data_IF_089171046286
#
_entry.id   IF_089171046286
#
_cell.length_a   1.000
_cell.length_b   1.000
_cell.length_c   1.000
_cell.angle_alpha   90.00
_cell.angle_beta   90.00
_cell.angle_gamma   90.00
#
_symmetry.space_group_name_H-M   'P 1'
#
loop_
_entity.id
_entity.type
_entity.pdbx_description
1 polymer ?
#
# COMPACT_ATOMS: atom_id res chain seq x y z
N UNK A 1 -12.99 19.29 26.75
CA UNK A 1 -13.71 18.70 25.76
C UNK A 1 -12.41 18.71 24.43
N UNK A 2 -13.04 17.84 24.05
CA UNK A 2 -11.73 16.78 22.87
C UNK A 2 -11.61 17.87 21.91
N UNK A 3 -10.99 18.01 21.00
CA UNK A 3 -10.27 19.60 20.25
C UNK A 3 -9.71 19.12 18.96
N UNK A 4 -9.75 18.94 17.86
CA UNK A 4 -10.02 18.71 16.52
C UNK A 4 -9.62 20.08 15.79
N UNK A 5 -8.00 19.87 14.90
CA UNK A 5 -7.25 21.42 14.44
C UNK A 5 -6.94 20.56 12.92
N UNK A 6 -7.55 21.16 11.87
CA UNK A 6 -7.06 20.77 10.44
C UNK A 6 -6.29 22.42 10.41
N UNK A 7 -4.94 22.00 9.61
CA UNK A 7 -4.29 23.50 9.13
C UNK A 7 -4.14 23.17 7.83
N UNK A 8 -4.48 23.99 6.76
CA UNK A 8 -4.51 23.43 5.05
C UNK A 8 -3.62 24.81 5.25
N UNK A 9 -2.02 24.52 4.85
CA UNK A 9 -1.10 25.66 4.72
C UNK A 9 0.09 25.08 3.16
N UNK A 10 0.29 26.03 2.52
CA UNK A 10 0.71 25.94 1.10
C UNK A 10 2.24 25.79 1.88
N UNK A 11 3.23 25.50 0.26
CA UNK A 11 4.75 25.33 0.68
C UNK A 11 5.13 26.97 1.36
N UNK A 12 5.90 26.77 2.28
CA UNK A 12 6.70 28.24 2.35
C UNK A 12 5.40 28.96 3.93
N UNK A 13 3.90 28.45 3.80
CA UNK A 13 3.22 29.08 4.77
C UNK A 13 3.46 28.91 6.57
N UNK A 14 4.30 28.30 6.57
CA UNK A 14 4.73 28.08 7.87
C UNK A 14 4.71 27.16 8.80
N UNK A 15 3.90 25.99 7.91
CA UNK A 15 3.31 25.00 8.85
C UNK A 15 4.17 24.26 9.96
N UNK A 16 5.17 23.91 9.91
CA UNK A 16 6.17 23.49 10.89
C UNK A 16 6.46 24.58 12.20
N UNK A 17 6.53 26.09 11.57
CA UNK A 17 6.49 26.60 12.63
C UNK A 17 5.00 27.48 13.47
N UNK A 18 3.81 26.67 13.01
CA UNK A 18 2.64 26.78 13.72
C UNK A 18 2.56 25.49 14.52
N UNK A 19 3.33 24.61 14.17
CA UNK A 19 3.51 23.31 15.10
C UNK A 19 4.04 23.70 15.99
N UNK A 20 5.15 23.69 15.76
CA UNK A 20 6.47 24.19 17.17
C UNK A 20 5.52 24.98 17.84
N UNK A 21 5.15 25.86 17.88
CA UNK A 21 4.34 27.12 18.00
C UNK A 21 3.26 26.61 19.26
N UNK A 22 2.31 25.61 18.55
CA UNK A 22 1.42 24.54 19.10
C UNK A 22 2.25 23.55 20.34
N UNK A 23 3.25 23.37 19.97
CA UNK A 23 3.86 22.32 20.77
C UNK A 23 4.34 23.03 22.01
N UNK A 24 5.13 24.54 22.09
CA UNK A 24 5.52 25.27 22.89
C UNK A 24 4.13 25.67 23.93
N UNK A 25 2.93 26.15 23.37
CA UNK A 25 1.72 26.45 24.01
C UNK A 25 1.30 25.35 24.77
N UNK A 26 1.67 23.87 24.50
CA UNK A 26 1.22 23.02 25.23
C UNK A 26 2.25 22.97 26.30
N UNK A 27 3.69 22.68 26.40
CA UNK A 27 4.31 23.00 27.39
C UNK A 27 4.15 24.34 28.31
N UNK A 28 3.61 25.01 27.41
CA UNK A 28 3.24 25.86 28.80
C UNK A 28 2.53 25.74 29.51
N UNK A 29 1.09 24.85 29.29
CA UNK A 29 -0.16 24.60 29.58
C UNK A 29 0.21 23.20 30.74
N UNK A 30 1.60 22.68 31.00
CA UNK A 30 2.14 21.72 31.37
C UNK A 30 2.47 22.04 32.95
N UNK A 31 2.01 21.43 33.83
CA UNK A 31 1.86 21.61 35.36
C UNK A 31 0.99 22.98 35.93
N UNK A 32 0.56 24.04 35.09
CA UNK A 32 -0.60 25.26 35.09
C UNK A 32 -1.91 24.68 35.48
N UNK A 33 -2.21 24.70 37.01
CA UNK A 33 -3.69 24.89 37.20
C UNK A 33 -4.71 26.12 36.35
N UNK A 34 -4.37 26.72 35.84
CA UNK A 34 -5.09 27.81 35.32
C UNK A 34 -5.46 27.24 34.17
N UNK A 35 -6.42 27.33 33.29
CA UNK A 35 -6.81 26.93 31.75
C UNK A 35 -6.82 27.83 30.77
N UNK A 36 -6.11 29.22 31.57
CA UNK A 36 -5.85 30.35 30.85
C UNK A 36 -5.16 30.13 29.73
N UNK A 37 -3.75 29.11 30.00
CA UNK A 37 -3.15 29.27 28.92
C UNK A 37 -2.84 28.27 28.06
N UNK A 38 -4.01 26.99 28.01
CA UNK A 38 -4.20 26.35 27.24
C UNK A 38 -5.74 27.13 26.34
N UNK A 39 -6.91 27.64 27.13
CA UNK A 39 -7.46 28.53 26.16
C UNK A 39 -6.77 29.56 25.52
N UNK A 40 -5.99 30.12 25.78
CA UNK A 40 -5.28 31.05 25.15
C UNK A 40 -4.68 30.65 23.20
N UNK A 41 -4.54 29.05 23.57
CA UNK A 41 -3.99 28.58 22.29
C UNK A 41 -4.87 27.93 21.87
N UNK A 42 -6.17 27.56 22.34
CA UNK A 42 -7.61 26.57 21.52
C UNK A 42 -7.43 25.41 22.19
N UNK A 43 -6.65 24.95 22.96
CA UNK A 43 -6.49 23.68 23.56
C UNK A 43 -6.63 22.91 24.38
N UNK A 44 -8.11 23.06 24.78
CA UNK A 44 -8.79 22.86 25.96
C UNK A 44 -8.29 22.62 27.48
N UNK A 45 -8.49 21.38 28.28
CA UNK A 45 -7.76 21.06 28.94
C UNK A 45 -6.11 20.79 28.80
N UNK A 46 -5.23 21.62 29.78
CA UNK A 46 -3.96 21.47 29.02
C UNK A 46 -3.30 20.01 29.84
N UNK A 47 -1.88 20.06 29.14
CA UNK A 47 -1.38 18.38 29.62
C UNK A 47 -0.75 18.51 31.09
N UNK A 48 -0.87 17.30 31.47
CA UNK A 48 -0.65 16.97 32.92
C UNK A 48 0.80 16.46 32.70
N UNK A 49 1.61 16.37 31.67
CA UNK A 49 3.04 15.59 31.40
C UNK A 49 2.86 16.10 30.13
N UNK A 50 4.64 16.78 29.99
CA UNK A 50 5.31 16.80 28.82
C UNK A 50 4.90 15.44 27.58
N UNK A 51 5.20 14.59 28.52
CA UNK A 51 5.16 12.98 27.73
C UNK A 51 3.94 13.21 27.02
N UNK A 52 3.03 13.37 27.60
CA UNK A 52 1.73 13.44 26.81
C UNK A 52 1.64 14.09 25.45
N UNK A 53 2.62 15.02 25.16
CA UNK A 53 2.43 15.66 23.77
C UNK A 53 3.49 14.74 22.93
N UNK A 54 2.75 14.79 22.28
CA UNK A 54 3.46 14.01 20.41
C UNK A 54 3.31 14.61 19.08
N UNK A 55 4.36 14.57 18.82
CA UNK A 55 4.88 15.49 17.48
C UNK A 55 5.12 14.40 16.90
N UNK A 56 4.29 14.57 15.30
CA UNK A 56 4.46 13.03 14.60
C UNK A 56 5.12 14.12 13.23
N UNK A 57 6.12 13.50 12.52
CA UNK A 57 6.61 14.47 11.29
C UNK A 57 6.80 13.01 10.18
N UNK A 58 7.03 13.57 8.74
CA UNK A 58 7.03 11.98 7.58
C UNK A 58 8.55 11.38 7.59
N UNK A 59 9.72 12.25 8.00
CA UNK A 59 11.08 11.96 7.84
C UNK A 59 11.68 11.95 9.26
N UNK A 60 12.59 11.58 8.98
CA UNK A 60 13.71 11.48 10.64
C UNK A 60 14.59 12.97 10.64
N UNK A 61 14.66 13.39 9.02
CA UNK A 61 15.34 14.60 9.39
C UNK A 61 14.79 15.93 9.65
N UNK A 62 13.09 15.79 9.49
CA UNK A 62 11.96 16.80 9.50
C UNK A 62 11.59 16.53 11.15
N UNK A 63 11.80 15.40 12.16
CA UNK A 63 11.45 15.32 13.08
C UNK A 63 13.12 15.70 14.11
N UNK A 64 14.10 15.67 13.36
CA UNK A 64 15.04 16.35 14.18
C UNK A 64 15.59 17.98 13.65
N UNK A 65 14.83 18.19 12.34
CA UNK A 65 14.51 19.76 12.84
C UNK A 65 13.57 20.81 13.33
N UNK A 66 12.45 19.91 13.54
CA UNK A 66 11.14 19.86 14.28
C UNK A 66 11.83 20.01 16.36
N UNK A 67 12.18 19.38 16.42
CA UNK A 67 13.27 19.27 17.67
C UNK A 67 14.23 20.05 17.95
N UNK A 68 15.13 20.78 17.16
CA UNK A 68 16.09 21.86 16.80
C UNK A 68 15.11 23.10 16.79
N UNK A 69 14.17 23.08 16.16
CA UNK A 69 13.22 24.48 16.35
C UNK A 69 12.46 24.78 18.02
N UNK A 70 12.32 23.58 18.40
CA UNK A 70 11.14 23.56 19.75
C UNK A 70 12.42 23.89 21.02
N UNK A 71 13.95 23.34 20.66
CA UNK A 71 14.86 23.34 21.79
C UNK A 71 15.35 24.78 21.49
N UNK A 72 15.62 25.59 20.62
CA UNK A 72 16.08 27.31 19.71
C UNK A 72 15.30 28.26 20.13
N UNK A 73 13.83 27.92 20.17
CA UNK A 73 13.20 28.61 20.55
C UNK A 73 12.82 28.37 22.01
N UNK A 74 12.76 27.70 22.36
CA UNK A 74 13.07 27.80 24.19
C UNK A 74 13.83 28.05 24.50
N UNK A 75 14.89 27.96 23.92
CA UNK A 75 16.76 29.02 24.61
C UNK A 75 16.71 30.41 24.45
N UNK A 76 15.58 31.07 22.99
CA UNK A 76 15.22 32.13 22.59
C UNK A 76 14.63 32.96 23.99
N UNK A 77 13.59 32.54 24.08
CA UNK A 77 12.45 32.72 25.41
C UNK A 77 13.67 33.12 26.73
N UNK A 78 14.27 31.50 27.50
CA UNK A 78 14.65 31.71 27.98
C UNK A 78 16.16 32.78 28.28
N UNK A 79 16.29 33.24 27.36
CA UNK A 79 17.35 34.38 27.13
C UNK A 79 16.88 35.50 27.19
N UNK A 80 15.53 35.85 27.05
CA UNK A 80 14.63 36.87 26.90
C UNK A 80 14.27 37.46 25.71
N UNK A 81 13.94 36.59 25.11
CA UNK A 81 13.51 37.11 23.51
C UNK A 81 12.04 36.72 23.48
N UNK A 82 11.15 37.53 23.84
CA UNK A 82 9.80 36.62 24.28
C UNK A 82 9.19 36.46 23.36
N UNK A 83 8.12 35.59 22.87
CA UNK A 83 7.73 35.30 21.16
C UNK A 83 5.85 35.92 21.81
N UNK A 84 5.58 36.84 21.15
CA UNK A 84 3.57 37.08 21.65
C UNK A 84 3.02 36.10 21.84
N UNK A 85 2.79 34.86 20.88
CA UNK A 85 2.10 34.05 20.62
C UNK A 85 2.10 32.79 21.41
N UNK A 86 3.36 32.82 22.64
CA UNK A 86 3.91 31.72 23.25
C UNK A 86 3.69 32.05 24.97
N UNK A 87 2.78 31.22 25.69
CA UNK A 87 2.54 31.97 27.00
C UNK A 87 4.03 31.30 27.74
N UNK A 88 4.76 31.39 27.44
CA UNK A 88 6.18 31.09 27.78
C UNK A 88 6.89 31.68 29.03
N UNK A 89 7.23 32.02 30.22
CA UNK A 89 8.31 33.21 30.73
C UNK A 89 9.82 32.61 30.44
N UNK A 90 10.30 33.34 30.42
CA UNK A 90 11.76 33.06 30.57
C UNK A 90 12.03 32.04 31.26
N UNK A 91 11.77 32.23 32.94
CA UNK A 91 12.11 31.00 33.75
C UNK A 91 11.34 29.97 33.29
N UNK A 92 10.39 30.00 32.94
CA UNK A 92 9.30 28.61 32.73
C UNK A 92 10.05 28.04 31.37
N UNK A 93 10.66 28.55 30.58
CA UNK A 93 10.95 28.48 29.18
C UNK A 93 12.78 27.29 29.43
N UNK A 94 13.94 28.68 30.36
CA UNK A 94 14.96 27.72 31.08
C UNK A 94 14.71 26.35 31.79
N UNK A 95 13.54 26.35 32.80
CA UNK A 95 13.19 25.07 33.43
C UNK A 95 12.67 23.99 32.66
N UNK A 96 12.33 24.35 31.26
CA UNK A 96 11.50 23.56 30.60
C UNK A 96 13.17 22.71 29.68
N UNK A 97 13.97 23.46 29.45
CA UNK A 97 15.18 23.35 28.41
C UNK A 97 15.71 22.72 29.41
N UNK A 98 16.09 23.11 30.67
CA UNK A 98 16.89 21.73 31.57
C UNK A 98 16.31 20.33 31.56
N UNK A 99 15.02 20.34 31.77
CA UNK A 99 14.32 19.02 31.86
C UNK A 99 14.25 18.29 30.38
N UNK A 100 14.18 18.92 29.15
CA UNK A 100 14.57 18.23 27.87
C UNK A 100 16.11 18.12 27.80
N UNK A 101 16.44 18.62 28.27
CA UNK A 101 18.50 18.52 27.72
C UNK A 101 18.86 17.31 28.78
N UNK A 102 18.45 17.00 29.63
CA UNK A 102 18.67 15.75 30.87
C UNK A 102 17.86 14.80 30.13
N UNK A 103 16.92 15.03 29.89
CA UNK A 103 16.11 13.76 28.98
C UNK A 103 15.51 13.70 27.54
N UNK A 104 16.30 13.91 27.03
CA UNK A 104 16.09 14.32 25.56
C UNK A 104 15.16 13.01 24.71
N UNK A 105 15.46 12.00 25.09
CA UNK A 105 14.52 10.45 24.59
C UNK A 105 13.65 10.73 25.07
N UNK A 106 12.97 11.15 25.82
CA UNK A 106 11.66 11.47 26.36
C UNK A 106 11.01 12.09 25.59
N UNK A 107 11.28 13.58 25.24
CA UNK A 107 10.89 14.27 24.07
C UNK A 107 10.29 13.55 22.53
N UNK A 108 8.87 13.76 22.74
CA UNK A 108 7.92 12.48 21.78
C UNK A 108 8.20 13.56 20.74
N UNK A 109 8.90 13.93 19.90
CA UNK A 109 9.10 14.12 18.33
C UNK A 109 9.88 13.50 17.64
N UNK A 110 8.83 12.14 17.06
CA UNK A 110 9.23 11.10 16.03
C UNK A 110 8.42 10.99 14.73
N UNK A 111 8.86 9.84 14.22
CA UNK A 111 8.21 9.94 12.51
C UNK A 111 7.20 8.48 13.28
N UNK A 112 6.45 8.65 12.24
CA UNK A 112 5.23 7.53 12.42
C UNK A 112 5.53 6.09 12.98
N UNK A 113 6.47 5.60 11.47
CA UNK A 113 7.17 4.60 11.37
C UNK A 113 8.05 3.97 12.67
N UNK A 114 7.98 5.14 13.51
CA UNK A 114 9.55 4.97 14.19
C UNK A 114 8.18 5.02 15.64
N UNK A 115 6.97 5.14 16.08
CA UNK A 115 5.90 5.54 16.94
C UNK A 115 5.41 3.86 16.90
N UNK A 116 5.22 3.11 15.36
CA UNK A 116 4.54 2.39 15.25
C UNK A 116 4.96 0.97 15.77
N UNK A 117 7.02 1.46 15.45
CA UNK A 117 7.98 0.09 15.60
C UNK A 117 8.06 0.33 16.71
N UNK A 118 7.96 1.32 17.97
CA UNK A 118 8.18 1.08 19.61
C UNK A 118 6.83 -0.04 19.73
N UNK A 119 5.37 0.65 19.20
CA UNK A 119 4.15 -0.09 20.35
C UNK A 119 4.35 -1.81 19.32
N UNK A 120 5.04 -2.02 18.27
CA UNK A 120 4.96 -3.26 17.84
C UNK A 120 6.44 -4.24 19.14
N UNK A 121 7.35 -3.32 19.06
CA UNK A 121 8.05 -3.70 19.87
C UNK A 121 7.74 -4.10 21.52
N UNK A 122 6.86 -2.95 21.91
CA UNK A 122 6.62 -3.61 23.21
C UNK A 122 5.84 -4.55 23.97
N UNK A 123 5.38 -5.24 22.76
CA UNK A 123 4.44 -6.44 22.29
C UNK A 123 4.84 -7.63 21.71
N UNK A 124 6.20 -7.49 21.66
CA UNK A 124 7.11 -8.19 20.58
C UNK A 124 7.15 -10.06 20.56
N UNK A 125 6.74 -10.25 22.05
CA UNK A 125 6.72 -11.62 22.44
C UNK A 125 5.57 -12.11 22.20
N UNK A 126 4.33 -11.20 22.57
CA UNK A 126 3.00 -11.89 22.30
C UNK A 126 2.98 -12.06 20.52
N UNK A 127 3.78 -11.37 19.73
CA UNK A 127 3.60 -11.23 18.30
C UNK A 127 4.69 -12.49 17.75
N UNK A 128 5.18 -13.52 18.56
CA UNK A 128 6.32 -14.10 18.50
C UNK A 128 8.06 -13.40 17.65
N UNK A 129 7.67 -12.42 18.01
CA UNK A 129 8.90 -11.80 17.69
C UNK A 129 10.00 -11.68 18.81
N UNK A 130 11.61 -11.54 18.43
CA UNK A 130 12.55 -11.39 19.55
C UNK A 130 12.44 -9.65 19.85
N UNK A 131 12.56 -9.69 20.98
CA UNK A 131 12.71 -7.78 21.26
C UNK A 131 13.31 -7.47 20.99
N UNK A 132 14.37 -7.42 19.82
CA UNK A 132 15.76 -6.72 19.26
C UNK A 132 15.18 -7.02 17.88
N UNK A 133 14.11 -7.23 17.22
CA UNK A 133 13.97 -7.41 15.91
C UNK A 133 14.27 -6.16 15.00
N UNK A 134 14.47 -5.83 13.79
CA UNK A 134 14.82 -4.77 13.03
C UNK A 134 13.61 -4.43 11.97
N UNK A 135 13.43 -3.35 11.72
CA UNK A 135 12.26 -3.45 10.51
C UNK A 135 12.93 -3.25 9.26
N UNK A 136 13.10 -4.22 8.22
CA UNK A 136 13.54 -4.17 7.08
C UNK A 136 12.87 -3.83 6.29
N UNK A 137 13.34 -3.35 5.21
CA UNK A 137 12.45 -2.96 4.05
C UNK A 137 12.43 -4.31 3.22
N UNK A 138 11.64 -4.62 1.96
CA UNK A 138 11.68 -5.38 1.32
C UNK A 138 12.98 -5.13 -0.20
N UNK A 139 13.76 -5.08 0.02
CA UNK A 139 14.72 -5.44 -1.38
C UNK A 139 15.14 -6.48 -1.56
N UNK A 140 15.58 -6.63 -2.78
CA UNK A 140 16.21 -7.21 -3.88
C UNK A 140 17.29 -8.45 -2.74
N UNK A 141 18.16 -7.01 -2.24
CA UNK A 141 19.34 -7.86 -1.42
C UNK A 141 18.72 -8.69 -0.08
N UNK A 142 17.83 -8.34 0.61
CA UNK A 142 17.12 -9.04 1.57
C UNK A 142 16.34 -10.57 0.73
N UNK A 143 16.06 -10.44 -0.27
CA UNK A 143 15.13 -11.52 -0.37
C UNK A 143 16.21 -12.38 -1.44
N UNK A 144 17.13 -12.05 -1.80
CA UNK A 144 18.09 -12.87 -2.48
C UNK A 144 18.89 -14.39 -1.74
N UNK A 145 18.89 -14.32 -0.67
CA UNK A 145 19.29 -15.35 0.33
C UNK A 145 17.82 -16.55 0.20
N UNK A 146 16.57 -16.19 0.16
CA UNK A 146 15.73 -16.72 0.02
C UNK A 146 15.63 -17.94 -1.59
N UNK A 147 15.39 -16.35 -2.53
CA UNK A 147 15.76 -17.27 -4.00
C UNK A 147 16.81 -18.18 -4.67
N UNK A 148 18.32 -17.68 -3.55
CA UNK A 148 19.39 -18.74 -3.90
C UNK A 148 18.81 -20.34 -3.52
N UNK A 149 18.11 -20.11 -2.21
CA UNK A 149 18.04 -21.55 -1.38
C UNK A 149 16.47 -22.10 -2.62
N UNK A 150 15.53 -21.05 -3.40
CA UNK A 150 14.61 -21.78 -4.18
C UNK A 150 15.56 -22.60 -5.57
N UNK A 151 16.70 -21.70 -6.23
CA UNK A 151 17.48 -21.99 -7.14
C UNK A 151 18.41 -23.28 -6.60
N UNK A 152 18.98 -23.56 -5.34
CA UNK A 152 19.63 -24.46 -4.83
C UNK A 152 18.54 -25.75 -4.88
N UNK A 153 17.32 -25.92 -4.46
CA UNK A 153 16.19 -27.05 -4.50
C UNK A 153 15.80 -27.21 -6.33
N UNK A 154 15.51 -26.31 -7.42
CA UNK A 154 15.86 -26.64 -8.54
C UNK A 154 16.87 -27.63 -9.14
N UNK A 155 17.87 -26.99 -8.78
CA UNK A 155 19.21 -27.96 -8.88
C UNK A 155 19.61 -29.41 -8.55
N UNK A 156 19.00 -29.33 -7.47
CA UNK A 156 18.53 -30.52 -7.09
C UNK A 156 17.90 -31.61 -7.52
N UNK A 157 16.70 -31.10 -8.39
CA UNK A 157 15.75 -32.19 -9.06
C UNK A 157 14.87 -31.90 -8.41
N UNK A 158 14.19 -30.85 -8.01
CA UNK A 158 13.11 -30.63 -7.81
C UNK A 158 12.17 -30.11 -8.86
N UNK A 159 12.00 -31.24 -9.53
CA UNK A 159 10.97 -30.70 -10.81
C UNK A 159 9.58 -29.40 -10.78
N UNK A 160 8.86 -29.40 -9.72
CA UNK A 160 7.96 -28.25 -9.48
C UNK A 160 8.81 -26.89 -9.86
N UNK A 161 9.70 -26.87 -8.62
CA UNK A 161 10.89 -25.55 -8.49
C UNK A 161 11.12 -25.19 -10.23
N UNK A 162 11.99 -26.56 -10.63
CA UNK A 162 12.33 -26.43 -12.29
C UNK A 162 11.25 -26.13 -13.30
N UNK A 163 10.06 -26.25 -12.99
CA UNK A 163 9.45 -26.00 -13.78
C UNK A 163 8.81 -24.44 -13.55
N UNK A 164 9.01 -24.04 -12.40
CA UNK A 164 8.19 -22.79 -12.37
C UNK A 164 9.21 -21.77 -12.40
N UNK A 165 10.56 -22.12 -12.29
CA UNK A 165 11.55 -20.94 -12.58
C UNK A 165 11.57 -21.10 -14.48
N UNK A 166 11.23 -21.72 -14.96
CA UNK A 166 11.35 -22.02 -16.41
C UNK A 166 10.62 -21.35 -17.32
N UNK A 167 8.77 -21.43 -16.36
CA UNK A 167 7.49 -20.75 -17.02
C UNK A 167 8.32 -19.09 -16.43
N UNK A 168 8.61 -18.88 -15.19
CA UNK A 168 8.75 -17.19 -15.28
C UNK A 168 10.03 -16.69 -16.13
N UNK A 169 11.21 -17.50 -16.31
CA UNK A 169 12.18 -17.01 -17.46
C UNK A 169 11.38 -17.13 -18.72
N UNK A 170 10.44 -17.81 -19.16
CA UNK A 170 9.58 -17.78 -20.54
C UNK A 170 8.95 -16.61 -20.62
N UNK A 171 8.16 -16.33 -19.48
CA UNK A 171 7.43 -15.13 -19.12
C UNK A 171 7.95 -13.92 -19.20
N UNK A 172 9.37 -13.61 -18.67
CA UNK A 172 9.81 -12.23 -18.62
C UNK A 172 10.83 -11.75 -19.99
N UNK A 173 11.05 -13.50 -20.89
CA UNK A 173 11.65 -13.30 -21.71
C UNK A 173 10.25 -12.32 -23.17
N UNK A 174 9.37 -13.38 -23.04
CA UNK A 174 8.66 -13.45 -24.24
C UNK A 174 7.44 -12.20 -24.04
N UNK A 175 6.87 -11.73 -22.49
CA UNK A 175 5.76 -11.28 -22.62
C UNK A 175 6.57 -9.78 -22.41
N UNK A 176 7.55 -9.18 -21.70
CA UNK A 176 8.20 -7.87 -21.84
C UNK A 176 9.05 -7.28 -23.02
N UNK A 177 9.32 -8.02 -24.08
CA UNK A 177 9.68 -7.75 -25.49
C UNK A 177 11.17 -7.09 -25.28
N UNK A 178 11.87 -6.81 -24.46
CA UNK A 178 13.09 -6.18 -23.62
C UNK A 178 14.41 -6.84 -24.52
N UNK A 179 15.21 -5.54 -24.92
CA UNK A 179 16.07 -5.66 -25.88
C UNK A 179 17.13 -5.55 -24.80
N UNK A 180 18.20 -6.74 -23.89
CA UNK A 180 18.79 -6.55 -23.30
C UNK A 180 19.18 -7.58 -22.29
N UNK A 181 20.14 -8.06 -21.78
CA UNK A 181 20.01 -9.16 -20.70
C UNK A 181 20.14 -8.27 -19.33
N UNK A 182 19.23 -8.23 -18.38
CA UNK A 182 19.81 -7.87 -17.28
C UNK A 182 18.50 -8.61 -16.46
N UNK A 183 18.16 -10.18 -16.66
CA UNK A 183 17.40 -10.75 -15.75
C UNK A 183 16.96 -10.45 -14.44
N UNK A 184 18.12 -10.19 -13.41
CA UNK A 184 17.91 -10.05 -12.39
C UNK A 184 17.66 -8.74 -11.77
N UNK A 185 18.11 -7.64 -12.70
CA UNK A 185 16.98 -6.14 -12.20
C UNK A 185 15.23 -6.71 -12.49
N UNK A 186 14.80 -7.00 -13.67
CA UNK A 186 13.74 -7.24 -14.40
C UNK A 186 13.19 -7.99 -13.32
N UNK A 187 13.64 -9.37 -13.00
CA UNK A 187 12.80 -10.13 -11.90
C UNK A 187 12.48 -8.86 -10.81
N UNK A 188 13.35 -8.37 -10.27
CA UNK A 188 13.24 -7.41 -9.17
C UNK A 188 12.53 -6.48 -8.97
N UNK A 189 11.96 -5.55 -10.86
CA UNK A 189 11.03 -5.01 -11.04
C UNK A 189 9.85 -5.52 -10.76
N UNK A 190 9.27 -7.00 -11.41
CA UNK A 190 7.95 -7.44 -10.99
C UNK A 190 8.04 -8.38 -9.40
N UNK A 191 8.55 -8.94 -8.99
CA UNK A 191 8.61 -9.06 -7.50
C UNK A 191 8.52 -8.47 -6.57
N UNK A 192 8.60 -7.32 -6.29
CA UNK A 192 8.69 -6.09 -5.16
C UNK A 192 7.38 -5.87 -5.23
N UNK A 193 7.21 -5.50 -5.73
CA UNK A 193 5.27 -4.93 -5.59
C UNK A 193 4.60 -6.15 -5.68
N UNK A 194 4.77 -7.06 -6.24
CA UNK A 194 3.89 -8.20 -5.86
C UNK A 194 4.42 -8.88 -4.27
N UNK A 195 5.52 -9.06 -3.69
CA UNK A 195 6.03 -9.25 -2.57
C UNK A 195 5.28 -8.57 -1.89
N UNK A 196 5.28 -6.81 -1.87
CA UNK A 196 4.50 -5.78 -0.64
C UNK A 196 3.05 -6.28 -0.69
N UNK A 197 2.52 -6.50 -1.85
CA UNK A 197 0.78 -6.68 -2.24
C UNK A 197 0.32 -8.00 -1.19
N UNK A 198 1.34 -8.93 -1.18
CA UNK A 198 0.92 -10.36 -0.77
C UNK A 198 1.21 -10.25 0.96
N UNK A 199 2.17 -9.51 1.25
CA UNK A 199 2.25 -9.22 2.73
C UNK A 199 1.28 -8.40 3.35
N UNK A 200 0.93 -7.27 2.45
CA UNK A 200 -0.11 -6.86 2.87
C UNK A 200 -1.38 -6.89 2.83
N UNK A 201 -1.81 -8.46 2.36
CA UNK A 201 -2.59 -9.25 1.93
C UNK A 201 -3.51 -8.60 1.14
N UNK A 202 -3.11 -7.65 0.10
CA UNK A 202 -4.14 -7.01 -1.00
C UNK A 202 -4.55 -8.33 -2.00
N UNK A 203 -3.61 -9.40 -2.39
CA UNK A 203 -3.93 -10.54 -2.85
C UNK A 203 -4.25 -11.79 -2.00
N UNK A 204 -5.93 -11.72 -1.66
CA UNK A 204 -6.37 -12.89 -0.82
C UNK A 204 -6.55 -13.80 -1.35
N UNK A 205 -7.12 -13.80 -3.10
CA UNK A 205 -7.67 -15.00 -3.88
C UNK A 205 -6.91 -15.26 -5.32
N UNK A 206 -5.92 -15.27 -4.97
CA UNK A 206 -4.67 -15.69 -6.28
C UNK A 206 -5.32 -17.31 -7.14
N UNK A 207 -6.27 -17.42 -7.92
CA UNK A 207 -6.01 -18.36 -8.68
C UNK A 207 -4.36 -18.86 -9.12
N UNK A 208 -4.68 -19.89 -8.45
CA UNK A 208 -3.14 -21.40 -9.19
C UNK A 208 -3.37 -21.30 -10.67
N UNK A 209 -2.18 -21.50 -11.09
CA UNK A 209 -1.97 -21.84 -12.79
C UNK A 209 -2.95 -22.48 -13.47
N UNK A 210 -3.20 -24.17 -12.09
CA UNK A 210 -3.93 -25.22 -13.06
C UNK A 210 -5.99 -24.65 -12.69
N UNK A 211 -5.71 -23.61 -11.97
CA UNK A 211 -7.36 -23.01 -12.20
C UNK A 211 -7.46 -21.61 -13.51
N UNK A 212 -6.52 -21.07 -14.09
CA UNK A 212 -6.31 -20.26 -14.69
C UNK A 212 -6.43 -20.85 -16.53
N UNK A 213 -5.73 -22.15 -15.67
CA UNK A 213 -5.59 -22.63 -17.30
C UNK A 213 -6.73 -23.65 -17.54
N UNK A 214 -7.79 -24.12 -16.59
CA UNK A 214 -8.82 -24.37 -16.76
C UNK A 214 -10.33 -23.58 -17.06
N UNK A 215 -10.18 -22.29 -16.40
CA UNK A 215 -11.17 -21.04 -17.37
C UNK A 215 -10.13 -20.83 -18.32
N UNK A 216 -9.27 -20.47 -18.52
CA UNK A 216 -8.60 -20.54 -20.45
C UNK A 216 -9.28 -21.35 -20.79
N UNK A 217 -9.32 -22.70 -20.90
CA UNK A 217 -9.79 -23.66 -21.64
C UNK A 217 -11.37 -23.52 -21.97
N UNK A 218 -12.16 -23.41 -20.54
CA UNK A 218 -13.26 -23.46 -20.87
C UNK A 218 -13.78 -22.20 -21.75
N UNK A 219 -13.30 -20.95 -21.63
CA UNK A 219 -13.23 -20.17 -22.21
C UNK A 219 -13.30 -20.12 -23.86
N UNK A 220 -12.38 -20.88 -24.24
CA UNK A 220 -12.09 -21.32 -25.89
C UNK A 220 -13.06 -22.12 -26.05
N UNK A 221 -13.18 -23.49 -25.43
CA UNK A 221 -14.34 -24.34 -25.63
C UNK A 221 -15.90 -23.82 -25.70
N UNK A 222 -16.18 -22.65 -25.60
CA UNK A 222 -17.60 -21.61 -25.54
C UNK A 222 -17.35 -21.29 -26.75
N UNK A 223 -16.34 -20.70 -27.32
CA UNK A 223 -16.48 -19.75 -28.18
C UNK A 223 -16.13 -20.90 -29.86
N UNK A 224 -15.41 -22.07 -29.72
CA UNK A 224 -15.21 -22.51 -30.60
C UNK A 224 -16.62 -23.62 -30.78
N UNK A 225 -17.80 -23.55 -29.31
CA UNK A 225 -18.73 -24.37 -30.11
C UNK A 225 -19.33 -23.03 -30.70
N UNK A 226 -19.17 -21.52 -30.45
CA UNK A 226 -20.58 -20.72 -31.37
C UNK A 226 -19.65 -20.41 -32.94
N UNK A 227 -18.82 -20.83 -32.33
CA UNK A 227 -17.87 -20.70 -34.06
C UNK A 227 -18.07 -21.93 -35.08
N UNK A 228 -18.49 -22.92 -34.65
CA UNK A 228 -18.68 -24.18 -35.46
C UNK A 228 -20.62 -24.15 -35.49
N UNK A 229 -21.42 -23.54 -34.73
CA UNK A 229 -22.53 -23.42 -35.23
C UNK A 229 -22.87 -22.28 -36.21
N UNK A 230 -22.04 -21.41 -36.31
CA UNK A 230 -21.87 -20.36 -37.53
C UNK A 230 -21.60 -21.25 -38.89
N UNK A 231 -19.92 -21.93 -38.82
CA UNK A 231 -19.77 -22.73 -40.14
C UNK A 231 -20.74 -23.61 -40.39
N UNK A 232 -21.56 -24.75 -39.54
CA UNK A 232 -22.51 -25.25 -39.94
C UNK A 232 -23.41 -24.68 -40.66
N UNK A 233 -24.08 -23.18 -39.78
CA UNK A 233 -25.13 -22.89 -40.70
C UNK A 233 -25.02 -22.08 -41.55
N UNK A 234 -24.01 -22.02 -42.11
CA UNK A 234 -23.07 -21.19 -43.67
C UNK A 234 -23.20 -22.43 -44.28
N UNK A 235 -23.22 -23.38 -44.13
CA UNK A 235 -23.25 -24.35 -45.07
C UNK A 235 -24.22 -25.46 -45.48
N UNK A 236 -25.38 -25.42 -44.40
CA UNK A 236 -26.75 -25.47 -44.15
C UNK A 236 -27.47 -24.75 -45.21
N UNK A 237 -27.02 -23.67 -45.15
CA UNK A 237 -27.60 -22.63 -45.90
C UNK A 237 -27.19 -22.41 -47.76
N UNK A 238 -25.89 -23.55 -47.81
CA UNK A 238 -25.76 -23.26 -49.39
C UNK A 238 -24.84 -22.24 -49.82
N UNK A 239 -24.06 -21.57 -48.61
CA UNK A 239 -23.77 -20.04 -48.99
C UNK A 239 -22.44 -19.50 -48.63
N UNK A 240 -21.78 -18.45 -48.71
CA UNK A 240 -20.71 -18.27 -48.19
C UNK A 240 -20.58 -16.77 -47.64
N UNK A 241 -19.72 -16.70 -46.01
CA UNK A 241 -19.78 -15.61 -45.94
C UNK A 241 -18.65 -14.69 -46.46
N UNK A 242 -17.93 -13.64 -45.79
CA UNK A 242 -17.24 -13.10 -46.48
C UNK A 242 -16.22 -13.22 -46.40
N UNK A 243 -15.06 -13.38 -46.94
CA UNK A 243 -13.76 -15.00 -47.17
C UNK A 243 -12.95 -14.38 -45.90
N UNK A 244 -12.89 -12.59 -45.71
CA UNK A 244 -11.94 -12.36 -44.17
C UNK A 244 -12.56 -12.68 -42.85
N UNK A 245 -13.66 -12.80 -42.87
CA UNK A 245 -14.42 -13.04 -41.66
C UNK A 245 -14.30 -14.68 -41.28
N UNK A 246 -14.40 -15.26 -42.40
CA UNK A 246 -14.49 -17.19 -42.32
C UNK A 246 -13.60 -16.98 -42.16
N UNK A 247 -12.34 -16.65 -42.76
CA UNK A 247 -10.57 -16.90 -42.36
C UNK A 247 -10.39 -16.82 -40.77
N UNK A 248 -11.27 -15.92 -40.37
CA UNK A 248 -11.13 -15.16 -38.87
C UNK A 248 -11.54 -15.97 -37.99
N UNK A 249 -12.79 -16.75 -38.38
CA UNK A 249 -13.90 -18.01 -37.40
C UNK A 249 -12.59 -19.14 -38.07
N UNK A 250 -12.19 -19.72 -38.96
CA UNK A 250 -11.11 -21.07 -38.59
C UNK A 250 -9.98 -20.62 -37.91
N UNK A 251 -9.46 -19.63 -38.03
CA UNK A 251 -8.41 -18.96 -36.73
C UNK A 251 -8.54 -19.25 -35.65
N UNK A 252 -10.15 -18.46 -35.14
CA UNK A 252 -10.71 -18.95 -33.92
C UNK A 252 -11.22 -20.19 -32.96
N UNK A 253 -11.43 -21.37 -34.10
CA UNK A 253 -11.82 -22.70 -34.22
C UNK A 253 -10.19 -23.22 -33.93
N UNK A 254 -9.26 -22.99 -34.43
CA UNK A 254 -7.76 -23.14 -34.11
C UNK A 254 -7.29 -22.59 -33.35
N UNK A 255 -7.61 -21.56 -32.39
CA UNK A 255 -7.23 -21.14 -31.61
C UNK A 255 -6.46 -20.24 -31.69
N UNK A 256 -5.98 -20.12 -32.94
CA UNK A 256 -5.03 -18.68 -33.39
C UNK A 256 -5.30 -17.54 -32.99
N UNK A 257 -5.53 -16.48 -31.66
CA UNK A 257 -4.74 -15.51 -31.31
C UNK A 257 -4.44 -14.48 -32.52
N UNK A 258 -4.54 -15.04 -33.70
CA UNK A 258 -3.79 -13.90 -34.84
C UNK A 258 -5.40 -13.16 -35.50
N UNK A 259 -6.38 -14.40 -34.61
CA UNK A 259 -7.84 -13.73 -34.96
C UNK A 259 -7.99 -12.43 -34.34
N UNK A 260 -7.75 -12.08 -33.39
CA UNK A 260 -8.02 -10.77 -32.44
C UNK A 260 -8.02 -9.34 -33.56
N UNK A 261 -6.83 -9.98 -34.52
CA UNK A 261 -6.18 -8.63 -35.07
C UNK A 261 -7.83 -8.47 -36.34
N UNK A 262 -8.45 -9.10 -36.93
CA UNK A 262 -9.21 -8.83 -37.83
C UNK A 262 -10.35 -8.47 -36.83
N UNK A 263 -10.87 -7.29 -38.02
CA UNK A 263 -11.79 -6.23 -38.09
C UNK A 263 -13.06 -7.13 -37.26
N UNK A 264 -13.49 -7.99 -38.22
CA UNK A 264 -14.65 -9.21 -37.65
C UNK A 264 -15.03 -9.33 -36.67
N UNK A 265 -13.36 -9.79 -35.95
CA UNK A 265 -13.39 -10.16 -34.65
C UNK A 265 -13.46 -9.31 -33.33
N UNK A 266 -12.65 -8.09 -33.67
CA UNK A 266 -12.14 -7.01 -33.27
C UNK A 266 -13.12 -6.37 -32.82
N UNK A 267 -14.17 -5.80 -34.06
CA UNK A 267 -15.65 -5.10 -33.92
C UNK A 267 -16.80 -5.80 -34.08
N UNK A 268 -17.03 -6.97 -33.42
CA UNK A 268 -17.92 -7.70 -34.43
C UNK A 268 -19.61 -7.31 -34.50
N UNK A 269 -19.91 -6.81 -35.85
CA UNK A 269 -21.37 -6.67 -36.21
C UNK A 269 -21.64 -8.13 -37.27
N UNK A 270 -22.86 -8.33 -36.99
CA UNK A 270 -23.55 -9.48 -38.09
C UNK A 270 -23.09 -8.75 -39.64
N UNK A 271 -23.17 -8.17 -40.06
CA UNK A 271 -23.22 -7.73 -41.25
C UNK A 271 -21.63 -7.45 -42.45
N UNK A 272 -21.15 -7.27 -40.84
CA UNK A 272 -18.89 -7.85 -41.14
C UNK A 272 -18.73 -9.06 -41.78
N UNK A 273 -19.91 -9.84 -41.50
CA UNK A 273 -19.71 -11.57 -41.91
C UNK A 273 -20.53 -11.78 -43.18
N UNK A 274 -21.01 -11.08 -43.38
CA UNK A 274 -21.98 -11.28 -44.71
C UNK A 274 -21.57 -10.26 -45.72
N UNK A 275 -22.00 -11.20 -47.28
CA UNK A 275 -21.82 -10.13 -48.32
C UNK A 275 -23.31 -10.11 -48.81
N UNK A 276 -23.28 -9.15 -50.12
CA UNK A 276 -24.23 -9.01 -50.40
C UNK A 276 -25.20 -10.50 -51.61
N UNK A 277 -23.94 -11.37 -51.66
CA UNK A 277 -24.66 -12.71 -52.21
C UNK A 277 -24.90 -13.85 -50.58
N UNK A 278 -24.66 -13.38 -49.99
CA UNK A 278 -24.83 -14.60 -48.42
C UNK A 278 -26.56 -14.74 -48.54
N UNK A 279 -26.64 -15.93 -48.78
CA UNK A 279 -28.20 -15.70 -48.24
C UNK A 279 -28.45 -15.86 -46.80
N UNK A 280 -29.52 -14.88 -46.54
CA UNK A 280 -29.69 -14.35 -44.67
C UNK A 280 -30.66 -15.45 -44.48
N UNK A 281 -30.44 -17.02 -44.43
CA UNK A 281 -31.00 -17.85 -43.18
C UNK A 281 -31.57 -17.21 -41.91
N UNK A 282 -32.53 -17.53 -41.19
CA UNK A 282 -32.76 -17.14 -39.81
C UNK A 282 -31.79 -18.20 -38.93
N UNK A 283 -31.36 -19.21 -39.12
CA UNK A 283 -30.67 -19.90 -38.46
C UNK A 283 -29.02 -19.63 -38.40
N UNK A 284 -28.58 -18.77 -39.52
CA UNK A 284 -27.65 -18.16 -39.70
C UNK A 284 -27.31 -17.08 -39.22
N UNK A 285 -28.41 -16.15 -39.27
CA UNK A 285 -28.43 -15.00 -38.85
C UNK A 285 -28.14 -14.98 -36.72
N UNK A 286 -29.31 -16.24 -36.50
CA UNK A 286 -29.43 -16.37 -35.10
C UNK A 286 -27.54 -16.70 -34.60
N UNK A 287 -27.55 -17.65 -35.43
CA UNK A 287 -25.66 -18.11 -34.83
C UNK A 287 -24.95 -16.81 -34.86
N UNK A 288 -25.01 -16.10 -35.96
CA UNK A 288 -24.24 -14.66 -35.94
C UNK A 288 -24.32 -13.91 -34.79
N UNK A 289 -25.39 -13.98 -34.30
CA UNK A 289 -26.11 -12.77 -33.89
C UNK A 289 -25.62 -13.11 -32.61
N UNK A 290 -25.58 -14.24 -31.75
CA UNK A 290 -25.24 -15.16 -30.85
C UNK A 290 -23.23 -15.10 -30.64
N UNK A 291 -22.78 -15.16 -31.71
CA UNK A 291 -21.23 -15.02 -31.88
C UNK A 291 -21.13 -13.79 -31.64
N UNK A 292 -21.46 -13.04 -32.02
CA UNK A 292 -21.41 -11.40 -32.28
C UNK A 292 -20.95 -10.54 -30.95
N UNK A 293 -22.47 -10.87 -30.28
CA UNK A 293 -22.54 -10.37 -28.98
C UNK A 293 -21.66 -11.35 -27.84
N UNK A 294 -21.38 -12.50 -28.08
CA UNK A 294 -20.23 -13.25 -27.45
C UNK A 294 -19.23 -13.04 -27.52
N UNK A 295 -18.23 -12.31 -28.57
CA UNK A 295 -16.83 -11.65 -29.53
C UNK A 295 -16.64 -10.40 -28.56
N UNK A 296 -17.04 -9.65 -27.82
CA UNK A 296 -16.42 -8.60 -26.99
C UNK A 296 -16.11 -8.84 -25.56
N UNK A 297 -16.90 -9.58 -24.89
CA UNK A 297 -16.80 -10.08 -23.53
C UNK A 297 -15.45 -11.02 -23.57
N UNK A 298 -15.16 -12.02 -24.84
CA UNK A 298 -14.60 -13.07 -24.76
C UNK A 298 -13.41 -12.52 -25.32
N UNK A 299 -13.03 -11.35 -25.75
CA UNK A 299 -12.07 -11.20 -25.94
C UNK A 299 -11.41 -10.43 -24.94
N UNK A 300 -12.22 -9.63 -24.23
CA UNK A 300 -11.55 -8.69 -22.83
C UNK A 300 -10.99 -9.70 -22.19
N UNK A 301 -11.96 -11.00 -21.46
CA UNK A 301 -11.74 -12.29 -20.49
C UNK A 301 -10.37 -12.93 -21.04
N UNK A 302 -10.39 -12.92 -22.20
CA UNK A 302 -9.29 -13.47 -22.97
C UNK A 302 -8.15 -13.07 -23.05
N UNK A 303 -8.44 -11.90 -23.01
CA UNK A 303 -6.83 -11.10 -22.82
C UNK A 303 -6.58 -10.75 -21.08
N UNK A 304 -7.28 -10.70 -20.78
CA UNK A 304 -7.07 -10.81 -18.90
C UNK A 304 -6.75 -12.42 -18.19
N UNK A 305 -7.32 -13.06 -18.91
CA UNK A 305 -6.84 -14.88 -18.57
C UNK A 305 -5.14 -14.75 -18.82
N UNK A 306 -4.82 -14.03 -20.31
CA UNK A 306 -4.08 -14.30 -20.61
C UNK A 306 -2.61 -13.99 -19.97
N UNK A 307 -3.02 -12.59 -19.61
CA UNK A 307 -2.16 -11.45 -18.56
C UNK A 307 -1.92 -12.48 -17.22
N UNK A 308 -3.00 -13.07 -16.61
CA UNK A 308 -2.98 -13.74 -15.50
C UNK A 308 -2.36 -14.96 -15.48
N UNK A 309 -2.11 -15.59 -16.65
CA UNK A 309 -1.44 -16.97 -16.61
C UNK A 309 0.17 -16.37 -17.20
N UNK A 310 0.36 -15.60 -17.52
CA UNK A 310 1.79 -14.84 -18.49
C UNK A 310 2.08 -14.55 -16.57
N UNK A 311 1.95 -13.70 -15.74
CA UNK A 311 1.68 -12.74 -14.50
C UNK A 311 2.32 -14.38 -13.57
N UNK A 312 1.43 -15.44 -13.43
CA UNK A 312 0.78 -16.71 -12.21
C UNK A 312 2.33 -17.10 -12.31
N UNK A 313 3.07 -17.48 -12.71
CA UNK A 313 4.90 -18.13 -12.43
C UNK A 313 5.27 -16.84 -11.48
N UNK A 314 5.32 -15.80 -11.34
CA UNK A 314 6.04 -14.55 -10.90
C UNK A 314 4.99 -14.59 -9.20
N UNK A 315 3.94 -14.54 -9.26
CA UNK A 315 2.93 -14.49 -8.40
C UNK A 315 3.38 -15.61 -6.87
N UNK A 316 3.43 -17.17 -7.64
CA UNK A 316 3.70 -18.36 -7.19
C UNK A 316 5.41 -17.82 -6.23
N UNK A 317 6.09 -17.50 -6.98
CA UNK A 317 7.43 -17.65 -6.72
C UNK A 317 7.40 -15.99 -5.42
N UNK A 318 6.44 -15.07 -5.68
CA UNK A 318 6.37 -14.30 -4.66
C UNK A 318 5.97 -14.89 -3.51
N UNK A 319 4.84 -15.50 -3.75
CA UNK A 319 4.04 -16.25 -2.59
C UNK A 319 5.26 -17.80 -1.59
N UNK A 320 5.89 -18.17 -2.26
CA UNK A 320 6.76 -19.17 -2.03
C UNK A 320 8.04 -17.90 -0.78
N UNK A 321 8.84 -17.07 -1.81
CA UNK A 321 9.54 -16.35 -1.05
C UNK A 321 9.13 -15.19 0.62
N UNK A 322 7.44 -14.97 0.00
CA UNK A 322 7.16 -14.31 1.74
C UNK A 322 6.86 -15.41 2.42
N UNK A 323 6.24 -17.11 2.03
CA UNK A 323 6.68 -17.96 3.21
C UNK A 323 7.48 -18.22 3.88
N UNK A 324 8.86 -18.53 2.80
CA UNK A 324 10.55 -18.34 3.63
C UNK A 324 10.78 -17.18 4.69
N UNK A 325 10.76 -15.93 3.73
CA UNK A 325 10.73 -14.90 4.58
C UNK A 325 9.95 -14.59 6.09
N UNK A 326 8.74 -15.22 6.09
CA UNK A 326 7.58 -15.44 7.25
C UNK A 326 8.38 -16.61 8.20
N UNK A 327 8.82 -17.97 7.76
CA UNK A 327 9.31 -19.01 8.17
C UNK A 327 10.59 -18.62 9.06
N UNK A 328 11.18 -17.70 8.22
CA UNK A 328 12.60 -17.08 9.13
C UNK A 328 13.05 -16.13 9.63
N UNK A 329 11.46 -15.21 9.79
CA UNK A 329 11.25 -14.07 10.50
C UNK A 329 11.73 -14.31 12.18
N UNK A 330 11.39 -15.49 12.63
CA UNK A 330 11.95 -15.51 13.95
C UNK A 330 13.02 -15.57 14.71
N UNK A 331 14.39 -16.48 13.59
CA UNK A 331 15.50 -16.48 13.82
C UNK A 331 16.47 -16.00 13.18
N UNK A 332 16.08 -14.89 12.08
CA UNK A 332 16.79 -13.21 12.06
C UNK A 332 16.47 -12.33 12.73
N UNK A 333 15.72 -12.65 13.87
CA UNK A 333 15.03 -10.68 14.18
C UNK A 333 15.15 -9.86 12.88
N UNK A 334 14.63 -10.05 11.77
CA UNK A 334 14.18 -9.36 10.97
C UNK A 334 12.26 -9.12 11.29
N UNK A 335 11.79 -8.09 10.33
CA UNK A 335 10.43 -7.76 10.24
C UNK A 335 10.33 -6.81 9.33
N UNK A 336 9.55 -7.32 7.73
CA UNK A 336 9.48 -6.78 6.60
C UNK A 336 8.27 -5.45 7.27
N UNK A 337 9.54 -4.30 7.28
CA UNK A 337 9.05 -2.60 7.42
C UNK A 337 7.17 -2.77 6.97
N UNK A 338 6.68 -3.41 5.96
CA UNK A 338 5.12 -3.26 5.77
C UNK A 338 4.50 -3.19 6.65
N UNK A 339 4.55 -4.49 7.31
CA UNK A 339 3.86 -5.16 8.30
C UNK A 339 3.84 -4.37 9.94
N UNK A 340 4.50 -3.75 9.93
CA UNK A 340 4.62 -2.64 10.90
C UNK A 340 3.26 -2.20 11.63
N UNK A 341 2.92 -1.28 10.25
CA UNK A 341 1.55 -0.55 10.97
C UNK A 341 0.58 -1.70 10.83
N UNK A 342 0.48 -2.68 10.19
CA UNK A 342 -0.90 -3.72 10.77
C UNK A 342 -0.68 -4.38 12.04
N UNK A 343 0.60 -4.78 12.40
CA UNK A 343 0.89 -5.20 13.94
C UNK A 343 0.69 -4.32 14.44
N UNK A 344 1.09 -2.88 14.42
CA UNK A 344 0.95 -2.39 15.75
C UNK A 344 -0.60 -2.05 16.01
N UNK A 345 -1.60 -1.83 14.78
CA UNK A 345 -2.70 -1.77 14.71
C UNK A 345 -3.64 -2.72 15.12
N UNK A 346 -3.10 -4.28 15.09
CA UNK A 346 -3.22 -5.47 15.89
C UNK A 346 -3.04 -5.78 17.29
N UNK A 347 -1.80 -4.69 17.61
CA UNK A 347 -2.25 -5.11 19.18
C UNK A 347 -2.47 -3.68 19.89
N UNK A 348 -2.99 -2.71 19.17
CA UNK A 348 -3.97 -1.62 19.50
C UNK A 348 -5.45 -1.99 19.82
N UNK A 349 -5.95 -2.83 18.93
CA UNK A 349 -7.06 -3.01 18.54
C UNK A 349 -7.41 -4.68 19.33
N UNK A 350 -6.31 -5.23 19.93
CA UNK A 350 -6.39 -6.46 20.22
C UNK A 350 -6.82 -6.59 21.26
N UNK A 351 -6.14 -7.72 22.66
CA UNK A 351 -6.96 -8.03 23.59
C UNK A 351 -6.15 -7.18 24.94
N UNK A 352 -4.68 -6.87 24.27
CA UNK A 352 -4.24 -5.59 24.93
C UNK A 352 -4.86 -4.03 25.03
N UNK A 353 -5.22 -3.57 23.90
CA UNK A 353 -5.73 -2.47 23.75
C UNK A 353 -5.00 -1.17 23.93
N UNK A 354 -5.35 -0.07 23.97
CA UNK A 354 -4.54 1.05 23.93
C UNK A 354 -4.01 0.90 24.89
N UNK A 355 -4.27 1.15 25.98
CA UNK A 355 -4.04 1.36 27.76
C UNK A 355 -2.90 0.80 27.85
N UNK A 356 -2.68 -0.90 27.64
CA UNK A 356 -1.93 -1.55 27.87
C UNK A 356 -0.43 -1.23 27.19
N UNK A 357 -0.71 -0.81 25.86
CA UNK A 357 0.73 -0.62 24.68
C UNK A 357 0.76 0.86 24.92
N UNK A 358 0.18 1.88 26.07
CA UNK A 358 0.65 3.09 26.70
C UNK A 358 1.31 2.68 27.74
N UNK A 359 1.12 1.50 28.40
CA UNK A 359 1.37 1.44 29.92
C UNK A 359 3.08 1.09 29.66
N UNK A 360 2.71 -0.28 28.63
CA UNK A 360 4.48 -0.44 28.67
C UNK A 360 5.14 0.63 27.61
N UNK A 361 4.78 1.28 27.21
CA UNK A 361 5.71 2.39 26.22
C UNK A 361 6.14 3.42 27.15
N UNK A 362 5.67 3.68 28.53
CA UNK A 362 5.88 4.48 29.40
C UNK A 362 5.45 6.06 29.26
N UNK A 363 4.17 5.91 28.58
CA UNK A 363 3.80 7.01 28.15
C UNK A 363 2.34 7.56 27.94
N UNK A 364 1.73 8.17 28.29
CA UNK A 364 0.24 9.12 28.18
C UNK A 364 -0.01 9.97 27.08
N UNK A 365 0.36 9.82 25.72
CA UNK A 365 0.01 10.12 24.35
C UNK A 365 -1.32 10.65 24.62
N UNK A 366 -1.73 12.13 24.44
CA UNK A 366 -3.31 12.70 24.69
C UNK A 366 -2.75 13.91 23.70
N UNK A 367 -1.82 14.23 23.46
CA UNK A 367 -1.62 15.74 22.19
C UNK A 367 -1.26 15.46 20.69
N UNK A 368 -1.86 15.17 19.99
CA UNK A 368 -1.44 14.53 18.61
C UNK A 368 -0.93 15.75 17.64
N UNK A 369 0.08 16.24 17.34
CA UNK A 369 0.42 16.99 16.42
C UNK A 369 1.02 16.33 14.96
N UNK A 370 0.42 16.42 13.87
CA UNK A 370 0.81 15.57 12.72
C UNK A 370 1.55 16.66 11.96
N UNK A 371 2.64 16.57 11.17
CA UNK A 371 3.18 17.09 10.15
C UNK A 371 2.98 16.03 8.98
N UNK A 372 2.90 17.04 7.42
CA UNK A 372 2.71 16.75 6.21
C UNK A 372 1.81 15.48 6.02
N UNK A 373 0.24 15.81 6.52
CA UNK A 373 -1.03 14.12 6.72
C UNK A 373 -0.62 13.87 5.76
N UNK A 374 -1.10 14.59 4.62
CA UNK A 374 -0.99 14.13 3.16
C UNK A 374 -0.53 12.95 2.51
N UNK A 375 0.78 13.12 3.35
CA UNK A 375 2.06 11.75 3.05
C UNK A 375 1.63 10.35 4.17
N UNK A 376 0.92 10.53 4.90
CA UNK A 376 0.26 9.36 5.56
C UNK A 376 -0.31 7.92 4.66
N UNK A 377 0.38 7.17 4.97
CA UNK A 377 -0.89 6.12 4.37
C UNK A 377 -1.90 5.23 5.07
N UNK A 378 -2.62 4.56 4.56
CA UNK A 378 -4.06 4.70 4.90
C UNK A 378 -3.49 3.53 6.05
N UNK A 379 -2.86 2.46 6.18
CA UNK A 379 -2.60 1.38 7.07
C UNK A 379 -1.72 2.36 8.00
N UNK A 380 -0.88 3.31 7.79
CA UNK A 380 -0.56 4.22 8.78
C UNK A 380 -1.54 4.68 9.88
N UNK A 381 -2.20 5.12 9.22
CA UNK A 381 -3.97 6.09 9.81
C UNK A 381 -4.80 5.11 10.30
N UNK A 382 -4.83 3.89 10.40
CA UNK A 382 -5.53 2.90 10.39
C UNK A 382 -4.89 2.40 12.07
N UNK A 383 -3.46 2.19 11.69
CA UNK A 383 -2.69 1.57 13.11
C UNK A 383 -2.91 2.68 14.18
N UNK A 384 -3.12 4.21 13.62
CA UNK A 384 -2.70 4.91 14.56
C UNK A 384 -4.03 5.60 15.32
N UNK A 385 -5.00 5.69 14.34
CA UNK A 385 -6.31 5.66 14.83
C UNK A 385 -6.66 5.23 16.00
N UNK A 386 -6.83 4.16 16.77
CA UNK A 386 -7.22 3.75 18.02
C UNK A 386 -6.31 4.75 19.52
N UNK A 387 -5.19 5.06 18.89
CA UNK A 387 -4.41 5.86 20.02
C UNK A 387 -5.32 7.74 20.21
N UNK A 388 -5.06 8.23 18.47
CA UNK A 388 -6.21 9.31 18.68
C UNK A 388 -7.65 9.29 19.17
N UNK A 389 -8.64 8.53 19.01
CA UNK A 389 -9.91 8.70 19.64
C UNK A 389 -9.32 8.23 21.11
N UNK A 390 -8.92 7.63 21.88
CA UNK A 390 -8.70 7.56 22.96
C UNK A 390 -8.11 8.51 23.48
N UNK A 391 -7.37 9.07 23.42
CA UNK A 391 -7.08 10.93 23.79
C UNK A 391 -7.85 11.41 23.67
N UNK A 392 -8.83 11.45 22.62
CA UNK A 392 -9.92 12.72 22.79
C UNK A 392 -11.16 12.00 23.53
N UNK A 393 -11.11 10.82 23.79
CA UNK A 393 -12.16 10.43 24.66
C UNK A 393 -12.04 10.76 25.89
N UNK A 394 -10.83 10.87 26.18
CA UNK A 394 -10.12 11.97 27.77
C UNK A 394 -9.59 13.02 27.35
N UNK A 395 -10.22 13.92 26.34
CA UNK A 395 -10.27 14.99 26.06
C UNK A 395 -8.80 16.11 26.08
N UNK A 396 -8.10 14.92 25.17
CA UNK A 396 -7.06 15.46 24.38
C UNK A 396 -7.24 16.26 23.18
N UNK A 397 -6.28 16.48 22.29
CA UNK A 397 -6.34 16.90 21.12
C UNK A 397 -5.58 16.52 19.39
N UNK A 398 -6.32 16.79 18.30
CA UNK A 398 -5.67 16.36 17.55
C UNK A 398 -5.24 17.41 16.91
N UNK A 399 -4.44 17.72 16.20
CA UNK A 399 -3.75 18.82 15.22
C UNK A 399 -3.34 18.18 14.08
N UNK A 400 -3.31 18.57 12.93
CA UNK A 400 -3.12 17.90 11.42
C UNK A 400 -2.83 19.08 10.56
N UNK A 401 -1.38 19.25 10.14
CA UNK A 401 -0.94 19.89 9.00
C UNK A 401 -0.86 19.32 7.87
N UNK A 402 -1.14 20.13 6.55
CA UNK A 402 -0.83 19.50 5.27
C UNK A 402 -1.10 20.40 4.27
N UNK A 403 -0.60 20.00 3.15
CA UNK A 403 -0.98 20.70 1.53
C UNK A 403 -0.93 19.37 0.76
N UNK A 404 -2.51 19.37 0.58
CA UNK A 404 -2.58 18.33 -0.67
C UNK A 404 -2.03 18.02 -1.77
N UNK A 405 -1.96 19.92 -2.28
CA UNK A 405 -0.76 19.91 -3.53
C UNK A 405 0.48 19.37 -3.25
N UNK A 406 1.04 18.94 -2.06
CA UNK A 406 2.32 18.62 -2.37
C UNK A 406 2.16 17.12 -2.28
N UNK A 407 1.55 16.67 -1.76
CA UNK A 407 1.59 15.12 -2.27
C UNK A 407 2.43 14.15 -3.07
N UNK A 408 3.86 13.97 -2.24
CA UNK A 408 4.40 13.44 -3.39
C UNK A 408 4.81 11.91 -3.19
N UNK A 409 4.37 11.02 -1.69
CA UNK A 409 4.95 9.80 -1.35
C UNK A 409 3.70 8.75 -1.29
N UNK A 410 2.92 9.19 -2.59
CA UNK A 410 2.16 8.12 -2.96
C UNK A 410 2.43 6.73 -3.59
N UNK A 411 4.13 6.86 -3.99
CA UNK A 411 4.98 5.82 -4.47
C UNK A 411 5.00 4.72 -3.01
N UNK A 412 4.60 5.67 -1.73
CA UNK A 412 5.12 4.71 -0.71
C UNK A 412 3.41 4.91 0.27
N UNK A 413 2.68 4.63 -0.57
CA UNK A 413 1.42 4.05 0.20
C UNK A 413 0.99 5.46 0.53
N UNK A 414 1.20 7.05 0.41
CA UNK A 414 0.68 7.78 0.79
C UNK A 414 -0.78 8.41 0.26
N UNK A 415 -1.29 8.57 0.91
CA UNK A 415 -3.03 8.83 0.20
C UNK A 415 -3.46 10.46 1.07
N UNK A 416 -3.57 11.32 0.11
CA UNK A 416 -3.70 12.50 0.23
C UNK A 416 -5.43 12.88 0.44
N UNK A 417 -6.13 11.58 -0.17
CA UNK A 417 -7.38 11.85 0.13
C UNK A 417 -8.07 11.54 1.91
N UNK A 418 -6.77 11.14 2.85
CA UNK A 418 -6.85 11.57 4.13
C UNK A 418 -6.88 12.20 4.53
N UNK A 419 -6.49 13.50 4.22
CA UNK A 419 -6.56 15.14 4.65
C UNK A 419 -7.84 15.66 4.73
N UNK A 420 -8.74 15.40 3.47
CA UNK A 420 -9.85 15.87 4.05
C UNK A 420 -11.34 14.92 4.29
N UNK A 421 -10.73 13.84 4.91
CA UNK A 421 -11.64 12.92 5.48
C UNK A 421 -12.16 12.90 7.18
#
# INVERSE_FOLDING_TARGET
>A
MASLYQVKASAGSGKTYDLTRRFLCLLAACGSPAPAAAASCGLGNGPSGWDEILAITFTNAAAGEMRDRVIGRLKAIALGTPEKDIPLTPDMAARWLDVILRDLASLNIRTIDSLLHAIVRSASLQLDLPPDFQPAFVSMDAVTPYLDTLLNQASQGNEAMEKLLRDLYWAIVHVQQSKGFNAGEKLGDIIRPLLDGILRGEFTDIAGPEELEKRHRQHWHRTIALVTDVLEAEERAGTKLHATSRKALVRLQERDEGAFKLKSIAEPEVDKFLTAKTKRTEELLSALAALAAWLPDFSRRHALLRSARNFAPAVQLATLLVHAMRANQQQEGTLPAVLVPELAGSVLSGSFGVSEALCRLGSRLQYFLLDEFQDTSREQWQALSPLVEEALSRGGSLTWVGDVKQAIYGWRGGDAALFDG
#
